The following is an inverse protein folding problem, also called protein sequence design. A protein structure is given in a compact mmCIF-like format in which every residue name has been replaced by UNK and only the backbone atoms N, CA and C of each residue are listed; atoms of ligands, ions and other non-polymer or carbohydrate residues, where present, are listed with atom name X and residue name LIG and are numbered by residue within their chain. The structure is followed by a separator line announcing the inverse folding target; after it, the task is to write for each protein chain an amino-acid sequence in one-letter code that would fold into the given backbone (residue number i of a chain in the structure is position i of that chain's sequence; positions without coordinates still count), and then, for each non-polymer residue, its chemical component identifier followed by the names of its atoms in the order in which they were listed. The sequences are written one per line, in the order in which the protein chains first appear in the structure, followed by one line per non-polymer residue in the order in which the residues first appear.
data_IF_126990241056
#
_entry.id   IF_126990241056
#
_cell.length_a   1.000
_cell.length_b   1.000
_cell.length_c   1.000
_cell.angle_alpha   90.00
_cell.angle_beta   90.00
_cell.angle_gamma   90.00
#
_symmetry.space_group_name_H-M   'P 1'
#
loop_
_entity.id
_entity.type
_entity.pdbx_description
1 polymer ?
#
# COMPACT_ATOMS: atom_id res chain seq x y z
N UNK A 1 -16.88 -13.87 -29.81
CA UNK A 1 -16.55 -12.73 -30.54
C UNK A 1 -16.77 -11.99 -29.26
N UNK A 2 -18.28 -11.98 -28.69
CA UNK A 2 -18.27 -10.91 -27.51
C UNK A 2 -17.53 -11.65 -26.34
N UNK A 3 -17.23 -12.99 -25.96
CA UNK A 3 -16.53 -13.82 -24.66
C UNK A 3 -15.48 -13.49 -24.91
N UNK A 4 -14.71 -13.30 -25.83
CA UNK A 4 -12.87 -13.07 -26.11
C UNK A 4 -12.58 -12.23 -25.93
N UNK A 5 -13.42 -10.63 -25.85
CA UNK A 5 -13.27 -9.24 -25.88
C UNK A 5 -13.15 -9.47 -24.32
N UNK A 6 -14.51 -9.65 -23.45
CA UNK A 6 -14.71 -9.63 -22.02
C UNK A 6 -13.42 -10.51 -21.25
N UNK A 7 -12.81 -11.67 -21.89
CA UNK A 7 -11.80 -12.13 -21.56
C UNK A 7 -10.59 -11.35 -21.56
N UNK A 8 -10.20 -10.50 -22.18
CA UNK A 8 -9.32 -9.94 -22.90
C UNK A 8 -9.26 -8.24 -21.85
N UNK A 9 -10.64 -7.77 -21.91
CA UNK A 9 -10.88 -7.17 -20.79
C UNK A 9 -10.19 -7.51 -19.39
N UNK A 10 -10.59 -8.93 -18.97
CA UNK A 10 -10.04 -9.62 -17.80
C UNK A 10 -8.93 -9.67 -17.51
N UNK A 11 -8.51 -9.78 -18.63
CA UNK A 11 -6.69 -9.83 -18.37
C UNK A 11 -6.05 -8.14 -18.12
N UNK A 12 -6.51 -8.00 -18.73
CA UNK A 12 -5.83 -6.12 -18.86
C UNK A 12 -6.18 -5.69 -17.47
N UNK A 13 -7.36 -5.83 -16.91
CA UNK A 13 -7.80 -5.17 -15.72
C UNK A 13 -6.55 -5.92 -14.42
N UNK A 14 -6.78 -7.40 -14.55
CA UNK A 14 -5.33 -7.94 -13.74
C UNK A 14 -4.20 -7.72 -13.75
N UNK A 15 -3.57 -7.10 -15.06
CA UNK A 15 -2.71 -6.94 -15.10
C UNK A 15 -2.53 -5.15 -14.29
N UNK A 16 -2.94 -4.06 -14.67
CA UNK A 16 -3.74 -3.09 -14.21
C UNK A 16 -3.07 -3.02 -12.64
N UNK A 17 -3.94 -4.34 -12.24
CA UNK A 17 -4.00 -4.14 -10.99
C UNK A 17 -2.60 -5.22 -9.87
N UNK A 18 -2.35 -5.36 -10.70
CA UNK A 18 -0.67 -5.89 -10.65
C UNK A 18 0.24 -5.07 -11.17
N UNK A 19 0.18 -4.32 -11.65
CA UNK A 19 0.96 -3.12 -11.80
C UNK A 19 1.22 -2.26 -10.97
N UNK A 20 -0.48 -1.77 -10.75
CA UNK A 20 -0.62 -0.81 -8.99
C UNK A 20 -0.30 -0.99 -7.84
N UNK A 21 -0.18 -2.72 -7.50
CA UNK A 21 0.50 -3.10 -6.35
C UNK A 21 2.05 -3.46 -6.28
N UNK A 22 2.54 -3.34 -7.48
CA UNK A 22 4.20 -3.66 -7.66
C UNK A 22 4.70 -1.79 -7.33
N UNK A 23 3.64 -1.02 -8.18
CA UNK A 23 4.14 0.62 -7.40
C UNK A 23 3.81 0.69 -6.35
N UNK A 24 2.88 0.42 -5.16
CA UNK A 24 2.83 0.33 -4.27
C UNK A 24 3.53 -0.09 -2.86
N UNK A 25 3.80 -1.83 -3.71
CA UNK A 25 4.59 -2.12 -2.70
C UNK A 25 6.49 -1.52 -3.04
N UNK A 26 6.94 -0.87 -4.03
CA UNK A 26 8.19 -0.44 -4.42
C UNK A 26 7.83 0.62 -3.23
N UNK A 27 7.34 1.89 -3.58
CA UNK A 27 6.80 3.29 -2.75
C UNK A 27 7.29 3.17 -1.24
N UNK A 28 6.43 2.12 -0.71
CA UNK A 28 6.16 1.37 0.58
C UNK A 28 7.63 1.07 1.26
N UNK A 29 8.36 0.26 0.66
CA UNK A 29 10.06 -0.29 0.44
C UNK A 29 10.73 1.45 0.61
N UNK A 30 10.65 2.59 -0.06
CA UNK A 30 11.46 3.30 -0.19
C UNK A 30 11.95 4.18 1.83
N UNK A 31 10.46 3.88 2.55
CA UNK A 31 10.44 4.31 4.15
C UNK A 31 11.58 3.18 4.23
N UNK A 32 12.33 4.28 5.57
CA UNK A 32 13.63 3.74 6.04
C UNK A 32 13.41 2.71 7.04
N UNK A 33 12.40 2.90 7.70
CA UNK A 33 12.30 1.82 8.92
C UNK A 33 11.00 0.65 8.46
N UNK A 34 11.75 -0.33 9.24
CA UNK A 34 10.61 -1.59 8.47
C UNK A 34 9.26 -1.84 9.40
N UNK A 35 9.55 -1.22 10.30
CA UNK A 35 8.35 -1.52 11.12
C UNK A 35 7.40 -0.73 10.65
N UNK A 36 7.26 0.48 10.32
CA UNK A 36 6.63 1.43 8.91
C UNK A 36 6.08 0.65 8.02
N UNK A 37 7.48 0.04 7.00
CA UNK A 37 7.10 -0.32 5.80
C UNK A 37 6.30 -1.81 6.33
N UNK A 38 6.00 -2.38 7.30
CA UNK A 38 5.29 -3.58 7.57
C UNK A 38 3.56 -3.19 7.80
N UNK A 39 3.58 -2.40 8.55
CA UNK A 39 2.26 -1.40 9.25
C UNK A 39 1.57 -0.80 7.31
N UNK A 40 2.31 -0.42 6.68
CA UNK A 40 1.89 0.31 5.55
C UNK A 40 1.41 -1.11 4.51
N UNK A 41 2.14 -2.27 4.32
CA UNK A 41 2.42 -3.20 3.48
C UNK A 41 0.76 -4.06 4.14
N UNK A 42 1.01 -4.07 5.67
CA UNK A 42 -0.24 -4.90 5.96
C UNK A 42 -1.68 -4.19 5.97
N UNK A 43 -1.91 -3.01 5.86
CA UNK A 43 -3.20 -1.78 5.94
C UNK A 43 -3.38 -1.91 4.78
N UNK A 44 -2.29 -1.37 3.97
CA UNK A 44 -2.50 -0.78 2.39
C UNK A 44 -2.86 -1.80 1.08
N UNK A 45 -1.90 -2.96 1.57
CA UNK A 45 -1.24 -3.78 0.33
C UNK A 45 -2.21 -5.47 0.83
N UNK A 46 -2.38 -5.77 1.66
CA UNK A 46 -2.85 -6.68 2.37
C UNK A 46 -4.29 -6.31 2.64
N UNK A 47 -4.55 -5.07 2.82
CA UNK A 47 -5.85 -4.86 3.55
C UNK A 47 -6.09 -5.08 4.74
N UNK A 48 -5.57 -5.85 6.04
CA UNK A 48 -5.47 -6.05 7.38
C UNK A 48 -6.52 -5.08 7.92
N UNK A 49 -6.97 -5.77 9.03
CA UNK A 49 -7.19 -4.64 10.01
C UNK A 49 -6.42 -4.63 11.33
N UNK A 50 -6.47 -3.15 11.62
CA UNK A 50 -5.90 -3.05 12.70
C UNK A 50 -5.28 -4.00 13.76
N UNK A 51 -6.16 -4.35 14.71
CA UNK A 51 -6.20 -5.50 15.73
C UNK A 51 -5.59 -7.24 14.95
N UNK A 52 -5.36 -7.05 13.55
CA UNK A 52 -4.88 -8.39 13.45
C UNK A 52 -3.43 -7.54 13.13
N UNK A 53 -3.07 -6.99 12.79
CA UNK A 53 -1.77 -6.06 12.27
C UNK A 53 -1.09 -5.77 13.66
N UNK A 54 -1.90 -5.51 14.31
CA UNK A 54 -1.37 -5.57 16.51
C UNK A 54 -0.88 -6.59 16.77
N UNK A 55 -1.52 -7.78 16.70
CA UNK A 55 -1.46 -9.74 16.74
C UNK A 55 -0.40 -9.93 15.93
N UNK A 56 -0.03 -9.35 15.01
CA UNK A 56 1.10 -10.08 14.17
C UNK A 56 2.41 -9.53 14.17
N UNK A 57 2.30 -8.27 14.50
CA UNK A 57 3.26 -7.55 14.54
C UNK A 57 4.16 -7.63 16.40
N UNK A 58 3.07 -7.90 17.39
CA UNK A 58 3.37 -8.24 18.42
C UNK A 58 3.39 -6.92 19.42
N UNK A 59 2.63 -5.39 18.87
CA UNK A 59 2.26 -4.10 18.99
C UNK A 59 1.11 -4.29 19.39
N UNK A 60 1.02 -3.46 20.64
CA UNK A 60 0.13 -2.78 21.29
C UNK A 60 -0.96 -1.82 20.26
N UNK A 61 -2.06 -2.05 19.95
CA UNK A 61 -3.30 -1.35 19.12
C UNK A 61 -2.72 -0.03 18.93
N UNK A 62 -2.19 0.72 20.02
CA UNK A 62 -1.60 2.55 20.28
C UNK A 62 -0.14 2.37 19.79
N UNK A 63 0.43 1.24 20.03
CA UNK A 63 1.58 1.65 19.13
C UNK A 63 1.82 1.23 17.75
N UNK A 64 0.78 0.66 17.24
CA UNK A 64 0.16 0.28 15.78
C UNK A 64 -0.09 1.91 15.45
N UNK A 65 -1.03 2.38 16.21
CA UNK A 65 -1.61 3.93 15.55
C UNK A 65 -0.62 5.28 15.68
N UNK A 66 0.37 4.77 16.37
CA UNK A 66 1.67 5.98 16.50
C UNK A 66 2.34 5.90 15.48
N UNK A 67 3.13 4.14 15.03
CA UNK A 67 3.95 4.02 14.53
C UNK A 67 3.36 4.23 12.79
N UNK A 68 1.70 4.21 12.49
CA UNK A 68 1.18 4.16 11.41
C UNK A 68 1.28 5.96 11.20
N UNK A 69 1.02 6.71 12.12
CA UNK A 69 0.96 7.96 11.62
C UNK A 69 2.64 8.30 11.28
N UNK A 70 3.59 8.27 11.70
CA UNK A 70 5.10 8.23 11.73
C UNK A 70 5.37 7.68 10.07
N UNK A 71 4.92 6.34 9.86
CA UNK A 71 4.78 5.70 8.33
C UNK A 71 4.58 6.73 7.64
N UNK A 72 3.35 7.35 7.30
CA UNK A 72 2.62 8.20 6.33
C UNK A 72 3.37 9.42 6.37
N UNK A 73 4.06 9.70 7.37
CA UNK A 73 4.68 11.32 7.20
C UNK A 73 5.88 10.46 6.57
N UNK A 74 6.99 9.99 6.77
CA UNK A 74 8.04 9.18 6.24
C UNK A 74 7.56 8.69 4.54
N UNK A 75 6.78 7.63 4.86
CA UNK A 75 6.47 7.98 3.39
C UNK A 75 5.63 9.07 1.64
N UNK A 76 5.41 10.08 2.46
CA UNK A 76 5.29 11.26 1.75
C UNK A 76 6.42 11.88 1.74
N UNK A 77 7.10 11.85 2.81
CA UNK A 77 8.43 12.75 2.54
C UNK A 77 9.85 11.88 1.25
N UNK A 78 9.74 10.17 1.26
CA UNK A 78 10.04 9.83 0.15
C UNK A 78 9.41 9.46 -1.07
N UNK A 79 8.18 9.63 -1.14
CA UNK A 79 7.37 10.03 -2.59
C UNK A 79 6.71 10.94 -3.05
N UNK A 80 7.18 12.31 -2.87
CA UNK A 80 7.14 13.56 -2.89
C UNK A 80 6.14 13.74 -4.53
N UNK A 81 6.31 12.84 -5.45
CA UNK A 81 5.53 12.69 -6.51
C UNK A 81 3.70 12.85 -6.32
N UNK A 82 3.70 12.34 -5.19
CA UNK A 82 2.42 11.86 -4.51
C UNK A 82 1.54 12.90 -4.62
N UNK A 83 2.20 14.18 -4.05
CA UNK A 83 1.21 15.16 -3.48
C UNK A 83 1.45 16.24 -4.77
N UNK A 84 2.25 15.84 -5.69
CA UNK A 84 1.85 16.71 -7.16
C UNK A 84 0.37 16.14 -7.83
N UNK A 85 -0.78 16.41 -7.35
CA UNK A 85 -1.95 16.29 -8.14
C UNK A 85 -1.61 17.37 -9.36
N UNK A 86 -1.85 16.74 -10.39
CA UNK A 86 -1.92 17.32 -11.49
C UNK A 86 -3.22 17.85 -11.56
N UNK A 87 -2.67 19.83 -11.88
CA UNK A 87 -3.67 20.54 -11.61
C UNK A 87 -4.12 20.13 -13.36
N UNK A 88 -5.21 19.32 -13.42
CA UNK A 88 -6.25 19.25 -14.89
C UNK A 88 -7.28 19.60 -14.49
#
# INVERSE_FOLDING_TARGET
MKIMSLEDNINTRIDELVQQKADAMRRIQNVPDQDQQNILIARYVNREKWEKIAVELNFSIAQIYRIHGAALLDFIKENPDILKVDSK
#
